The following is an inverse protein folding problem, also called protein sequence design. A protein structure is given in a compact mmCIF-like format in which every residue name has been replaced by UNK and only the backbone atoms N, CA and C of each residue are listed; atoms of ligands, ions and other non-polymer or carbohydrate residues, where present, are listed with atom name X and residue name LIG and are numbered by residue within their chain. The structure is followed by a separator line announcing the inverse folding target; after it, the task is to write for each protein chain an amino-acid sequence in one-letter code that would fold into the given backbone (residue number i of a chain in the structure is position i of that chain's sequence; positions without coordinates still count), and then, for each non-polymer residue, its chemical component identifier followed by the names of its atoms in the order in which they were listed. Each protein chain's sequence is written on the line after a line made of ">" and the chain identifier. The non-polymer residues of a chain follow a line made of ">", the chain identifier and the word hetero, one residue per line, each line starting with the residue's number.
data_IF_638144273044
#
_entry.id   IF_638144273044
#
_cell.length_a   1.000
_cell.length_b   1.000
_cell.length_c   1.000
_cell.angle_alpha   90.00
_cell.angle_beta   90.00
_cell.angle_gamma   90.00
#
_symmetry.space_group_name_H-M   'P 1'
#
loop_
_entity.id
_entity.type
_entity.pdbx_description
1 polymer ?
#
# COMPACT_ATOMS: atom_id res chain seq x y z
N UNK A 1 24.08 10.92 -23.14
CA UNK A 1 23.70 9.99 -22.55
C UNK A 1 23.97 8.00 -22.64
N UNK A 2 24.75 8.20 -22.17
CA UNK A 2 25.57 6.61 -22.19
C UNK A 2 24.41 5.76 -21.54
N UNK A 3 24.24 4.39 -22.76
CA UNK A 3 22.93 3.61 -21.78
C UNK A 3 24.07 2.69 -20.78
N UNK A 4 23.34 2.95 -19.49
CA UNK A 4 23.84 1.92 -18.45
C UNK A 4 24.55 0.58 -18.94
N UNK A 5 25.90 0.94 -18.43
CA UNK A 5 26.47 -0.84 -18.85
C UNK A 5 26.20 -1.77 -17.88
N UNK A 6 26.23 -3.47 -18.49
CA UNK A 6 25.91 -4.38 -17.91
C UNK A 6 25.81 -4.67 -16.42
N UNK A 7 27.05 -3.89 -16.00
CA UNK A 7 27.33 -4.25 -14.31
C UNK A 7 26.04 -3.19 -13.74
N UNK A 8 25.75 -1.60 -14.25
CA UNK A 8 24.49 -0.92 -13.47
C UNK A 8 23.54 -2.16 -13.72
N UNK A 9 22.63 -2.62 -14.93
CA UNK A 9 22.10 -3.52 -14.93
C UNK A 9 21.43 -4.76 -14.24
N UNK A 10 23.00 -5.09 -14.29
CA UNK A 10 23.02 -5.95 -12.97
C UNK A 10 22.87 -5.86 -11.50
N UNK A 11 23.41 -4.82 -11.00
CA UNK A 11 23.17 -4.41 -9.59
C UNK A 11 21.53 -3.66 -9.49
N UNK A 12 20.97 -2.93 -10.40
CA UNK A 12 19.32 -3.35 -10.19
C UNK A 12 18.38 -4.04 -10.32
N UNK A 13 18.82 -5.02 -11.21
CA UNK A 13 17.97 -6.17 -10.93
C UNK A 13 18.12 -7.16 -9.27
N UNK A 14 19.27 -7.50 -9.36
CA UNK A 14 20.08 -8.16 -8.25
C UNK A 14 19.99 -7.45 -7.20
N UNK A 15 19.66 -6.55 -6.75
CA UNK A 15 20.11 -5.47 -5.23
C UNK A 15 18.76 -4.36 -5.41
N UNK A 16 18.91 -3.36 -6.30
CA UNK A 16 17.87 -2.66 -6.26
C UNK A 16 16.12 -2.94 -5.39
N UNK A 17 16.12 -3.99 -6.78
CA UNK A 17 14.49 -4.29 -7.38
C UNK A 17 13.77 -5.09 -5.99
N UNK A 18 14.72 -6.08 -5.69
CA UNK A 18 14.48 -6.90 -4.27
C UNK A 18 14.09 -5.89 -3.11
N UNK A 19 15.38 -5.25 -2.76
CA UNK A 19 15.29 -4.56 -1.94
C UNK A 19 14.13 -3.30 -1.48
N UNK A 20 13.01 -2.27 -3.18
CA UNK A 20 12.46 -1.98 -3.19
C UNK A 20 11.04 -2.60 -2.64
N UNK A 21 10.78 -3.92 -3.52
CA UNK A 21 9.91 -4.90 -2.87
C UNK A 21 9.69 -5.16 -1.57
N UNK A 22 10.89 -5.50 -0.71
CA UNK A 22 10.77 -5.75 0.64
C UNK A 22 10.50 -4.82 1.28
N UNK A 23 10.83 -3.24 0.96
CA UNK A 23 10.43 -2.13 1.95
C UNK A 23 9.11 -1.72 1.62
N UNK A 24 8.63 -2.12 0.41
CA UNK A 24 7.03 -2.30 0.07
C UNK A 24 6.61 -2.93 1.19
N UNK A 25 6.47 -4.26 1.17
CA UNK A 25 5.60 -5.14 1.85
C UNK A 25 6.01 -4.98 3.56
N UNK A 26 7.38 -4.60 3.66
CA UNK A 26 7.11 -4.26 5.57
C UNK A 26 6.31 -2.82 5.23
N UNK A 27 6.13 -1.98 4.89
CA UNK A 27 5.30 -0.90 5.02
C UNK A 27 3.91 -1.35 5.37
N UNK A 28 3.33 -2.41 4.49
CA UNK A 28 2.23 -2.92 4.25
C UNK A 28 1.94 -3.66 5.57
N UNK A 29 2.83 -4.47 6.01
CA UNK A 29 2.50 -4.80 6.93
C UNK A 29 2.68 -4.68 8.60
N UNK A 30 3.39 -3.39 8.44
CA UNK A 30 3.80 -1.97 9.53
C UNK A 30 1.68 -2.02 9.58
N UNK A 31 1.41 -1.30 8.60
CA UNK A 31 0.21 -0.36 8.96
C UNK A 31 -1.14 -1.87 9.04
N UNK A 32 -0.75 -2.94 8.71
CA UNK A 32 -1.68 -3.88 9.11
C UNK A 32 -1.64 -4.66 10.34
N UNK A 33 -0.46 -4.50 10.78
CA UNK A 33 -0.23 -4.98 12.17
C UNK A 33 -0.27 -3.94 12.92
N UNK A 34 -0.11 -2.77 12.96
CA UNK A 34 -0.61 -1.88 13.79
C UNK A 34 -1.75 -1.67 14.26
N UNK A 35 -2.98 -2.00 12.61
CA UNK A 35 -4.16 -1.80 12.91
C UNK A 35 -4.88 -2.93 13.59
N UNK A 36 -4.25 -4.34 13.52
CA UNK A 36 -4.18 -5.53 14.12
C UNK A 36 -4.27 -5.46 16.10
N UNK A 37 -3.00 -4.77 16.10
CA UNK A 37 -2.78 -3.87 17.64
C UNK A 37 -3.81 -3.55 18.49
N UNK A 38 -4.19 -2.67 17.61
CA UNK A 38 -5.39 -1.45 18.00
C UNK A 38 -6.52 -2.04 18.24
N UNK A 39 -7.17 -2.72 16.83
CA UNK A 39 -8.25 -3.53 17.22
C UNK A 39 -8.17 -4.85 18.36
N UNK A 40 -7.27 -5.38 18.72
CA UNK A 40 -7.25 -5.95 19.43
C UNK A 40 -7.17 -5.33 21.40
N UNK A 41 -6.41 -4.53 21.34
CA UNK A 41 -6.47 -3.67 21.94
C UNK A 41 -8.03 -3.11 23.02
N UNK A 42 -9.21 -3.25 21.69
CA UNK A 42 -10.27 -2.88 21.91
C UNK A 42 -10.12 -1.30 21.98
N UNK A 43 -9.16 -0.47 20.72
CA UNK A 43 -9.25 0.35 21.09
C UNK A 43 -10.73 1.29 20.07
N UNK A 44 -11.34 1.74 20.91
CA UNK A 44 -12.66 2.38 20.00
C UNK A 44 -12.41 3.44 19.04
N UNK A 45 -11.46 3.41 18.59
CA UNK A 45 -10.69 4.39 17.19
C UNK A 45 -11.09 5.69 17.81
N UNK A 46 -10.85 6.43 18.94
CA UNK A 46 -11.70 7.71 19.38
C UNK A 46 -12.88 8.14 18.99
N UNK A 47 -13.92 6.98 18.80
CA UNK A 47 -15.10 7.13 18.74
C UNK A 47 -15.20 6.96 16.99
N UNK A 48 -14.30 6.86 16.00
CA UNK A 48 -14.03 6.57 15.09
C UNK A 48 -15.36 5.17 14.63
N UNK A 49 -16.26 5.00 13.57
CA UNK A 49 -16.36 3.92 12.89
C UNK A 49 -15.33 3.04 12.46
N UNK A 50 -15.54 1.96 11.96
CA UNK A 50 -14.39 1.06 11.63
C UNK A 50 -13.82 1.27 9.98
N UNK A 51 -14.98 1.54 9.40
CA UNK A 51 -15.20 1.64 7.81
C UNK A 51 -14.47 2.92 7.60
N UNK A 52 -14.10 3.89 8.31
CA UNK A 52 -13.74 5.45 8.06
C UNK A 52 -12.09 5.33 9.03
N UNK A 53 -12.19 4.17 9.64
CA UNK A 53 -11.02 3.95 9.85
C UNK A 53 -9.66 3.08 9.17
N UNK A 54 -10.50 2.40 8.60
CA UNK A 54 -9.92 1.66 7.30
C UNK A 54 -9.07 2.74 6.07
N UNK A 55 -10.39 3.54 5.99
CA UNK A 55 -9.89 4.76 4.95
C UNK A 55 -9.17 5.48 5.38
N UNK A 56 -8.57 5.99 6.31
CA UNK A 56 -7.66 6.88 7.18
C UNK A 56 -6.49 5.50 7.02
N UNK A 57 -6.27 4.51 6.95
CA UNK A 57 -4.82 3.48 7.23
C UNK A 57 -4.53 3.54 5.59
N UNK A 58 -5.83 3.32 4.28
CA UNK A 58 -5.65 3.77 3.11
C UNK A 58 -5.12 5.09 2.71
N UNK A 59 -5.30 6.03 3.43
CA UNK A 59 -4.57 7.40 2.91
C UNK A 59 -3.16 7.57 3.33
N UNK A 60 -2.66 6.59 4.51
CA UNK A 60 -1.37 6.87 5.20
C UNK A 60 -0.82 5.54 3.93
N UNK A 61 -1.41 4.84 3.58
CA UNK A 61 -0.72 4.08 2.88
C UNK A 61 -0.51 4.64 1.55
N UNK A 62 -1.10 5.22 0.76
CA UNK A 62 -1.19 6.11 -0.38
C UNK A 62 -0.28 7.25 -0.07
N UNK A 63 -0.62 8.02 1.20
CA UNK A 63 0.75 9.40 1.27
C UNK A 63 1.79 8.57 1.31
N UNK A 64 2.61 7.36 1.66
CA UNK A 64 3.68 6.87 2.03
C UNK A 64 4.37 5.97 0.79
N UNK A 65 3.12 5.37 -0.02
CA UNK A 65 3.23 5.19 -1.55
C UNK A 65 3.74 6.61 -2.33
N UNK A 66 3.21 7.48 -2.28
CA UNK A 66 3.31 9.10 -3.17
C UNK A 66 5.06 9.37 -2.67
N UNK A 67 5.28 9.34 -1.57
CA UNK A 67 6.70 9.84 -0.93
C UNK A 67 7.58 9.22 -1.70
N UNK A 68 7.91 7.58 -1.63
CA UNK A 68 8.61 6.94 -1.77
C UNK A 68 8.39 6.81 -3.81
N UNK A 69 7.33 7.18 -4.58
CA UNK A 69 7.23 6.90 -5.97
C UNK A 69 8.07 8.20 -6.50
N UNK A 70 7.41 9.77 -5.97
CA UNK A 70 8.06 11.25 -5.82
C UNK A 70 9.38 11.61 -5.38
N UNK A 71 9.48 10.94 -4.72
CA UNK A 71 11.05 11.47 -4.00
C UNK A 71 11.95 10.62 -4.22
N UNK A 72 12.02 9.15 -4.11
CA UNK A 72 12.78 8.07 -5.02
C UNK A 72 12.49 7.45 -5.84
N UNK A 73 11.64 8.25 -6.99
CA UNK A 73 11.42 7.26 -8.07
C UNK A 73 11.08 6.02 -8.55
N UNK A 74 11.01 5.10 -6.71
CA UNK A 74 10.94 3.84 -6.79
C UNK A 74 9.92 3.26 -6.97
N UNK A 75 9.56 2.45 -8.63
CA UNK A 75 8.41 1.85 -9.31
C UNK A 75 8.11 0.51 -8.50
N UNK A 76 8.97 0.14 -8.21
CA UNK A 76 8.67 -1.64 -8.05
C UNK A 76 7.69 -1.40 -6.41
N UNK A 77 8.46 -0.24 -5.57
CA UNK A 77 8.03 0.07 -4.34
C UNK A 77 6.36 0.33 -4.13
N UNK A 78 5.98 1.15 -5.55
CA UNK A 78 4.60 1.76 -5.57
C UNK A 78 3.80 0.62 -6.12
N UNK A 79 4.67 0.25 -6.91
CA UNK A 79 3.81 -1.54 -7.39
C UNK A 79 3.22 -2.50 -6.46
N UNK A 80 4.15 -2.55 -4.91
CA UNK A 80 3.43 -3.09 -4.02
C UNK A 80 2.59 -2.95 -3.10
N UNK A 81 2.02 -1.48 -3.40
CA UNK A 81 1.35 -0.43 -2.47
C UNK A 81 0.02 -0.91 -3.48
N UNK A 82 0.05 -0.44 -4.47
CA UNK A 82 -0.95 -0.77 -5.52
C UNK A 82 -1.65 -2.36 -5.95
N UNK A 83 -0.71 -3.48 -5.48
CA UNK A 83 -1.06 -4.81 -5.20
C UNK A 83 -1.68 -4.54 -4.09
N UNK A 84 -1.35 -3.97 -2.66
CA UNK A 84 -2.11 -4.03 -1.66
C UNK A 84 -3.10 -3.63 -1.80
N UNK A 85 -3.81 -2.79 -1.94
CA UNK A 85 -4.79 -1.73 -2.51
C UNK A 85 -5.83 -2.48 -2.97
N UNK A 86 -5.07 -3.00 -4.53
CA UNK A 86 -6.47 -4.27 -4.92
C UNK A 86 -6.41 -5.32 -4.54
N UNK A 87 -5.53 -6.04 -3.21
CA UNK A 87 -5.76 -7.28 -2.62
C UNK A 87 -6.57 -6.28 -1.62
N UNK A 88 -7.38 -5.47 -0.88
CA UNK A 88 -8.43 -4.72 -0.20
C UNK A 88 -9.27 -4.95 -0.91
N UNK A 89 -9.77 -4.51 -2.07
CA UNK A 89 -10.79 -4.30 -2.97
C UNK A 89 -11.39 -5.61 -3.44
N UNK A 90 -10.68 -6.67 -3.74
CA UNK A 90 -11.43 -7.90 -3.98
C UNK A 90 -11.50 -8.13 -2.45
N UNK A 91 -10.61 -8.45 -1.67
CA UNK A 91 -11.93 -9.16 -0.15
C UNK A 91 -12.78 -8.57 0.16
N UNK A 92 -12.71 -7.10 -0.10
CA UNK A 92 -14.29 -6.46 -0.23
C UNK A 92 -15.75 -6.62 -1.22
N UNK A 93 -15.13 -7.17 -2.57
CA UNK A 93 -16.03 -7.54 -3.39
C UNK A 93 -16.06 -8.82 -3.54
N UNK A 94 -15.81 -9.72 -3.04
CA UNK A 94 -15.53 -11.20 -2.94
C UNK A 94 -17.06 -11.56 -2.76
N UNK A 95 -17.97 -10.40 -1.22
CA UNK A 95 -18.83 -12.05 -0.76
C UNK A 95 -18.68 -12.02 -0.10
N UNK A 96 -17.46 -12.31 0.37
CA UNK A 96 -16.66 -12.93 1.79
C UNK A 96 -16.48 -11.94 2.83
N UNK A 97 -16.85 -10.83 2.83
CA UNK A 97 -16.86 -9.29 3.57
C UNK A 97 -18.66 -9.36 4.12
N UNK A 98 -18.69 -9.63 5.77
CA UNK A 98 -19.50 -9.40 6.24
C UNK A 98 -20.71 -8.37 6.14
N UNK A 99 -19.64 -7.11 5.54
CA UNK A 99 -20.38 -6.24 5.78
C UNK A 99 -19.59 -5.43 4.06
N UNK A 100 -20.31 -4.68 3.48
CA UNK A 100 -19.67 -4.11 1.70
C UNK A 100 -19.72 -2.41 2.81
N UNK A 101 -18.52 -1.62 2.77
CA UNK A 101 -18.52 -0.77 2.55
C UNK A 101 -18.06 0.05 1.41
N UNK A 102 -18.71 0.71 0.31
CA UNK A 102 -17.79 1.54 -1.03
C UNK A 102 -16.94 2.33 -0.64
N UNK A 103 -17.07 3.01 0.43
CA UNK A 103 -16.20 4.08 1.01
C UNK A 103 -14.63 3.68 0.43
N UNK A 104 -14.65 2.18 0.86
CA UNK A 104 -13.12 2.16 1.43
C UNK A 104 -12.87 1.57 0.12
N UNK A 105 -13.33 0.78 -0.78
CA UNK A 105 -13.53 0.81 -2.21
C UNK A 105 -13.23 1.67 -3.12
N UNK A 106 -13.68 2.31 -3.39
CA UNK A 106 -13.58 3.48 -3.85
C UNK A 106 -12.32 4.81 -3.03
N UNK A 107 -11.88 4.72 -2.04
CA UNK A 107 -10.48 5.18 -1.80
C UNK A 107 -9.42 4.04 -1.34
N UNK A 108 -9.76 3.07 -2.11
CA UNK A 108 -8.45 2.09 -2.03
C UNK A 108 -8.21 2.40 -4.07
N UNK A 109 -9.17 2.53 -4.81
CA UNK A 109 -9.38 2.73 -6.87
C UNK A 109 -8.71 4.01 -6.72
N UNK A 110 -9.07 4.87 -5.97
CA UNK A 110 -8.53 6.59 -5.88
C UNK A 110 -7.19 6.34 -5.75
N UNK A 111 -6.92 5.82 -4.47
CA UNK A 111 -4.89 5.63 -4.10
C UNK A 111 -4.14 4.53 -5.53
N UNK A 112 -4.75 3.67 -5.78
CA UNK A 112 -4.32 2.92 -7.05
C UNK A 112 -4.05 4.34 -8.29
N UNK A 113 -5.05 4.86 -8.32
CA UNK A 113 -5.26 5.81 -9.34
C UNK A 113 -3.98 6.97 -9.50
N UNK A 114 -3.87 7.45 -8.35
CA UNK A 114 -3.35 8.50 -7.69
C UNK A 114 -1.55 7.82 -7.82
N UNK A 115 -1.64 6.68 -7.58
CA UNK A 115 0.14 6.22 -7.82
C UNK A 115 0.33 5.60 -9.14
N UNK A 116 -0.25 5.15 -9.81
CA UNK A 116 -0.13 4.93 -11.31
C UNK A 116 0.01 6.49 -12.60
N UNK A 117 -0.12 7.66 -12.02
CA UNK A 117 -0.47 8.82 -12.54
C UNK A 117 1.01 9.32 -12.39
#
# INVERSE_FOLDING_TARGET
>A
YEAPGPEAKGAWWGVELPFSVYLGWITVATIANMTAVLVHLGWGGWGIAEPVWTVVMITVAVVMGLWFTWGQADIPYSLVIVWALAGIIARRTSGVAEVYYPAVVIAAAAGIGILGA
#
